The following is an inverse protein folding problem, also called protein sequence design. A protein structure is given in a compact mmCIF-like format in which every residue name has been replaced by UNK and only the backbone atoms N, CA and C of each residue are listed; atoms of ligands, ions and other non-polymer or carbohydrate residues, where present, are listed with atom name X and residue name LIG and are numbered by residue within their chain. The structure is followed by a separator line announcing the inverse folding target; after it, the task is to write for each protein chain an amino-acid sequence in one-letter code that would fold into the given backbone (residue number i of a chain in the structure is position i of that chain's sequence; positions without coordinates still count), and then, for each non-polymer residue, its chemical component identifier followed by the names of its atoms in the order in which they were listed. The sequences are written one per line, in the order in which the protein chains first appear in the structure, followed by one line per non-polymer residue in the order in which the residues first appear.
data_IF_723966246990
#
_entry.id   IF_723966246990
#
_cell.length_a   1.000
_cell.length_b   1.000
_cell.length_c   1.000
_cell.angle_alpha   90.00
_cell.angle_beta   90.00
_cell.angle_gamma   90.00
#
_symmetry.space_group_name_H-M   'P 1'
#
loop_
_entity.id
_entity.type
_entity.pdbx_description
1 polymer ?
#
# COMPACT_ATOMS: atom_id res chain seq x y z
N UNK A 1 -29.20 -7.19 66.60
CA UNK A 1 -31.17 -8.03 65.12
C UNK A 1 -30.85 -6.78 64.60
N UNK A 2 -30.62 -6.79 63.28
CA UNK A 2 -29.73 -7.26 62.73
C UNK A 2 -29.31 -6.36 61.52
N UNK A 3 -28.28 -6.85 60.71
CA UNK A 3 -27.84 -5.83 59.90
C UNK A 3 -28.43 -6.94 58.60
N UNK A 4 -28.36 -5.98 57.39
CA UNK A 4 -29.12 -6.42 56.09
C UNK A 4 -28.85 -5.23 54.88
N UNK A 5 -27.46 -4.68 54.99
CA UNK A 5 -27.20 -4.44 54.02
C UNK A 5 -27.45 -5.23 52.43
N UNK A 6 -28.52 -5.02 51.85
CA UNK A 6 -28.47 -6.12 50.66
C UNK A 6 -27.82 -5.00 49.25
N UNK A 7 -26.63 -5.64 49.23
CA UNK A 7 -25.64 -5.04 47.77
C UNK A 7 -26.75 -5.13 46.38
N UNK A 8 -27.61 -4.10 46.16
CA UNK A 8 -27.74 -4.59 44.95
C UNK A 8 -26.96 -4.72 43.40
N UNK A 9 -27.35 -5.58 43.30
CA UNK A 9 -25.90 -6.15 42.12
C UNK A 9 -25.70 -5.06 40.27
N UNK A 10 -24.67 -4.94 40.64
CA UNK A 10 -24.41 -4.87 38.97
C UNK A 10 -24.31 -5.80 38.42
N UNK A 11 -25.20 -5.98 37.01
CA UNK A 11 -25.72 -6.74 35.83
C UNK A 11 -24.16 -7.26 35.21
N UNK A 12 -23.63 -8.23 35.63
CA UNK A 12 -22.44 -8.75 34.76
C UNK A 12 -23.29 -9.13 33.46
N UNK A 13 -23.16 -8.64 32.50
CA UNK A 13 -23.38 -8.56 31.18
C UNK A 13 -22.56 -10.32 30.69
N UNK A 14 -23.36 -10.75 29.97
CA UNK A 14 -22.70 -12.28 29.83
C UNK A 14 -21.44 -12.42 29.05
N UNK A 15 -20.42 -12.70 29.13
CA UNK A 15 -18.94 -12.62 28.05
C UNK A 15 -19.32 -12.94 26.86
N UNK A 16 -20.55 -13.80 26.63
CA UNK A 16 -21.03 -14.19 25.20
C UNK A 16 -21.24 -12.77 23.98
N UNK A 17 -22.38 -12.13 25.00
CA UNK A 17 -22.88 -11.10 24.20
C UNK A 17 -21.40 -10.05 23.94
N UNK A 18 -20.68 -9.76 24.79
CA UNK A 18 -19.61 -8.73 25.09
C UNK A 18 -18.56 -8.97 23.59
N UNK A 19 -18.85 -10.55 23.71
CA UNK A 19 -17.93 -10.91 22.33
C UNK A 19 -18.32 -10.61 21.15
N UNK A 20 -19.66 -11.03 20.96
CA UNK A 20 -20.33 -10.33 19.51
C UNK A 20 -20.70 -9.25 19.74
N UNK A 21 -20.65 -8.35 20.35
CA UNK A 21 -20.74 -6.72 20.22
C UNK A 21 -19.12 -6.50 19.90
N UNK A 22 -18.37 -7.11 20.66
CA UNK A 22 -16.72 -7.09 19.64
C UNK A 22 -16.22 -6.78 18.77
N UNK A 23 -17.51 -8.32 18.15
CA UNK A 23 -16.81 -8.60 16.81
C UNK A 23 -17.78 -7.86 15.58
N UNK A 24 -18.98 -7.15 16.21
CA UNK A 24 -19.53 -6.73 15.38
C UNK A 24 -19.17 -5.32 15.49
N UNK A 25 -18.41 -4.39 15.78
CA UNK A 25 -17.54 -3.34 16.47
C UNK A 25 -16.31 -3.25 15.34
N UNK A 26 -15.83 -4.78 15.56
CA UNK A 26 -14.68 -4.72 14.60
C UNK A 26 -14.60 -5.05 13.01
N UNK A 27 -15.74 -5.74 12.73
CA UNK A 27 -16.17 -5.82 11.33
C UNK A 27 -16.71 -4.18 10.83
N UNK A 28 -17.57 -3.72 11.82
CA UNK A 28 -17.81 -2.60 10.97
C UNK A 28 -16.35 -1.31 10.94
N UNK A 29 -15.89 -1.54 11.90
CA UNK A 29 -14.05 -0.70 11.63
C UNK A 29 -13.55 -1.32 10.74
N UNK A 30 -13.46 -2.01 10.09
CA UNK A 30 -12.80 -2.64 9.47
C UNK A 30 -12.79 -2.58 7.93
N UNK A 31 -14.91 -2.57 7.81
CA UNK A 31 -15.30 -1.79 6.70
C UNK A 31 -14.86 -0.39 6.38
N UNK A 32 -15.18 0.47 7.19
CA UNK A 32 -14.94 1.69 7.14
C UNK A 32 -13.75 2.07 6.69
N UNK A 33 -12.80 1.35 7.38
CA UNK A 33 -11.43 1.61 6.83
C UNK A 33 -11.17 1.05 5.46
N UNK A 34 -11.83 0.19 5.08
CA UNK A 34 -11.73 -0.59 3.65
C UNK A 34 -11.94 0.61 2.83
N UNK A 35 -13.47 0.99 3.22
CA UNK A 35 -14.16 1.79 2.40
C UNK A 35 -14.23 3.28 2.10
N UNK A 36 -12.95 3.67 3.67
CA UNK A 36 -12.52 5.20 3.24
C UNK A 36 -11.15 5.61 2.74
N UNK A 37 -10.45 4.11 2.19
CA UNK A 37 -9.13 4.12 1.54
C UNK A 37 -10.14 3.73 -0.07
N UNK A 38 -10.62 3.05 -0.11
CA UNK A 38 -11.39 2.71 -1.62
C UNK A 38 -12.09 4.14 -2.27
N UNK A 39 -12.56 5.22 -1.30
CA UNK A 39 -12.99 6.55 -0.97
C UNK A 39 -11.62 7.75 -2.00
N UNK A 40 -10.66 7.34 -1.16
CA UNK A 40 -9.59 7.96 -1.27
C UNK A 40 -8.94 7.80 -3.14
N UNK A 41 -8.50 6.42 -2.84
CA UNK A 41 -8.15 5.97 -4.27
C UNK A 41 -8.77 6.12 -5.49
N UNK A 42 -10.05 6.03 -5.01
CA UNK A 42 -11.12 6.31 -6.65
C UNK A 42 -11.29 7.64 -6.85
N UNK A 43 -10.88 8.66 -5.80
CA UNK A 43 -11.15 10.32 -5.98
C UNK A 43 -9.96 10.87 -6.43
N UNK A 44 -8.46 10.31 -5.88
CA UNK A 44 -7.36 10.32 -6.31
C UNK A 44 -7.36 10.35 -8.19
N UNK A 45 -7.58 8.52 -8.19
CA UNK A 45 -8.06 8.29 -9.69
C UNK A 45 -9.01 9.14 -10.60
N UNK A 46 -10.17 9.29 -10.15
CA UNK A 46 -10.48 10.05 -10.82
C UNK A 46 -10.59 11.70 -11.32
N UNK A 47 -9.66 12.30 -10.19
CA UNK A 47 -9.09 13.71 -9.57
C UNK A 47 -8.10 14.00 -11.63
N UNK A 48 -7.36 12.77 -10.93
CA UNK A 48 -5.80 12.60 -11.98
C UNK A 48 -6.60 12.36 -13.44
N UNK A 49 -7.54 11.69 -13.59
CA UNK A 49 -7.80 11.58 -14.98
C UNK A 49 -8.97 12.42 -15.62
N UNK A 50 -9.28 13.13 -15.00
CA UNK A 50 -9.89 15.13 -15.36
C UNK A 50 -9.24 15.75 -15.40
N UNK A 51 -8.19 15.58 -14.24
CA UNK A 51 -7.23 16.90 -14.69
C UNK A 51 -6.70 16.88 -16.01
N UNK A 52 -6.03 15.43 -16.37
CA UNK A 52 -5.38 15.39 -17.50
C UNK A 52 -6.39 15.35 -18.70
N UNK A 53 -7.29 15.27 -18.58
CA UNK A 53 -8.37 15.63 -20.00
C UNK A 53 -8.71 16.46 -20.25
N UNK A 54 -8.93 17.63 -18.91
CA UNK A 54 -8.98 19.14 -18.91
C UNK A 54 -8.01 19.91 -19.07
N UNK A 55 -6.49 19.75 -18.31
CA UNK A 55 -5.57 20.65 -18.45
C UNK A 55 -4.57 19.87 -19.34
N UNK A 56 -3.85 18.88 -20.03
CA UNK A 56 -3.63 17.72 -21.09
C UNK A 56 -2.52 17.52 -20.15
N UNK A 57 -1.11 18.42 -20.49
CA UNK A 57 0.25 17.61 -20.02
C UNK A 57 0.20 18.96 -18.74
N UNK A 58 -0.14 19.93 -18.58
CA UNK A 58 0.20 20.78 -17.53
C UNK A 58 -0.42 19.97 -16.23
N UNK A 59 -1.18 18.97 -16.31
CA UNK A 59 -1.72 17.99 -15.13
C UNK A 59 -0.49 17.33 -14.44
N UNK A 60 0.12 16.98 -15.43
CA UNK A 60 1.16 16.04 -15.36
C UNK A 60 2.15 16.56 -13.68
N UNK A 61 2.15 18.02 -13.94
CA UNK A 61 3.13 18.84 -13.00
C UNK A 61 2.69 18.96 -11.82
N UNK A 62 0.91 19.44 -12.20
CA UNK A 62 0.32 19.82 -10.46
C UNK A 62 -0.62 18.37 -10.19
N UNK A 63 0.00 17.36 -10.49
CA UNK A 63 -0.38 15.97 -9.68
C UNK A 63 -0.22 15.85 -7.93
N UNK A 64 0.86 16.21 -7.98
CA UNK A 64 1.52 16.30 -6.56
C UNK A 64 0.31 17.19 -5.60
N UNK A 65 0.55 18.15 -5.92
CA UNK A 65 -0.27 19.34 -4.84
C UNK A 65 -1.65 19.27 -4.75
N UNK A 66 -2.32 18.45 -6.11
CA UNK A 66 -3.79 18.15 -6.05
C UNK A 66 -4.55 17.06 -5.20
N UNK A 67 -3.03 15.94 -5.21
CA UNK A 67 -3.77 14.76 -4.49
C UNK A 67 -2.95 14.60 -3.05
N UNK A 68 -1.81 14.79 -3.27
CA UNK A 68 -0.91 14.70 -2.16
C UNK A 68 -1.57 14.57 -0.92
N UNK A 69 -2.25 15.06 -0.44
CA UNK A 69 -2.49 15.16 1.34
C UNK A 69 -3.65 14.53 1.02
N UNK A 70 -4.65 14.05 0.50
CA UNK A 70 -5.76 12.68 0.31
C UNK A 70 -4.55 11.36 0.33
N UNK A 71 -3.67 11.45 -0.94
CA UNK A 71 -2.63 10.62 -0.66
C UNK A 71 -1.88 10.04 0.91
N UNK A 72 -0.92 10.70 1.51
CA UNK A 72 -0.85 10.68 2.60
C UNK A 72 -1.44 10.47 3.88
N UNK A 73 -3.01 10.78 3.91
CA UNK A 73 -3.87 9.95 5.00
C UNK A 73 -4.07 8.75 4.13
N UNK A 74 -4.32 8.56 3.12
CA UNK A 74 -4.74 6.81 2.60
C UNK A 74 -3.80 6.21 3.18
N UNK A 75 -1.88 6.69 3.44
CA UNK A 75 -0.52 6.02 3.07
C UNK A 75 -1.09 5.97 4.92
N UNK A 76 -1.10 6.94 5.63
CA UNK A 76 -1.11 6.46 6.95
C UNK A 76 -2.18 5.59 7.70
N UNK A 77 -3.26 5.76 7.06
CA UNK A 77 -4.77 4.58 6.78
C UNK A 77 -4.00 3.53 6.78
N UNK A 78 -2.73 2.79 5.83
CA UNK A 78 -2.28 1.89 5.39
C UNK A 78 -1.38 1.42 6.47
N UNK A 79 -0.35 2.14 7.33
CA UNK A 79 0.00 1.81 8.42
C UNK A 79 -0.78 0.94 9.89
N UNK A 80 -2.43 1.53 9.46
CA UNK A 80 -2.60 0.89 10.55
C UNK A 80 -3.57 -0.20 10.35
N UNK A 81 -3.59 -0.42 9.10
CA UNK A 81 -3.84 -1.67 8.31
C UNK A 81 -2.60 -2.76 8.69
N UNK A 82 -1.37 -2.57 8.53
CA UNK A 82 -0.38 -3.35 8.61
C UNK A 82 -0.53 -3.89 10.58
N UNK A 83 -0.57 -3.02 11.08
CA UNK A 83 -1.35 -2.86 12.88
C UNK A 83 -2.32 -3.83 13.16
N UNK A 84 -3.25 -3.60 12.53
CA UNK A 84 -4.08 -4.59 12.74
C UNK A 84 -3.90 -5.68 12.12
N UNK A 85 -3.28 -6.12 11.12
CA UNK A 85 -2.89 -7.41 10.59
C UNK A 85 -1.91 -8.17 12.00
N UNK A 86 -0.81 -7.41 12.72
CA UNK A 86 0.10 -7.46 13.50
C UNK A 86 -0.43 -7.77 15.01
N UNK A 87 -1.64 -7.34 14.96
CA UNK A 87 -2.80 -7.44 16.10
C UNK A 87 -2.99 -8.89 15.96
N UNK A 88 -3.38 -9.28 15.01
CA UNK A 88 -4.41 -10.58 14.53
C UNK A 88 -5.71 -10.52 14.17
N UNK A 89 -6.40 -8.49 13.93
CA UNK A 89 -7.30 -8.55 13.64
C UNK A 89 -7.69 -8.78 12.39
N UNK A 90 -6.80 -8.70 11.29
CA UNK A 90 -6.96 -9.55 9.99
C UNK A 90 -5.87 -10.76 9.76
N UNK A 91 -6.35 -11.96 8.88
CA UNK A 91 -5.48 -13.14 8.94
C UNK A 91 -5.24 -12.85 7.73
N UNK A 92 -4.16 -11.56 7.06
CA UNK A 92 -3.26 -11.44 6.51
C UNK A 92 -1.73 -11.83 6.64
N UNK A 93 -0.62 -11.77 5.90
CA UNK A 93 0.79 -12.39 6.16
C UNK A 93 0.97 -10.81 6.15
N UNK A 94 1.45 -10.60 7.48
CA UNK A 94 1.86 -9.42 8.01
C UNK A 94 3.34 -8.72 7.71
N UNK A 95 3.78 -9.76 7.26
CA UNK A 95 5.37 -9.30 7.04
C UNK A 95 5.68 -8.84 5.21
N UNK A 96 5.20 -9.82 4.31
CA UNK A 96 4.78 -8.96 3.35
C UNK A 96 3.81 -7.55 3.13
N UNK A 97 2.82 -7.65 4.04
CA UNK A 97 1.78 -6.18 3.88
C UNK A 97 2.50 -5.19 4.52
N UNK A 98 3.57 -5.36 5.25
CA UNK A 98 4.35 -4.32 5.99
C UNK A 98 5.76 -3.82 5.24
N UNK A 99 5.99 -4.87 3.84
CA UNK A 99 7.24 -4.54 3.41
C UNK A 99 6.46 -3.58 2.06
N UNK A 100 5.57 -3.83 1.65
CA UNK A 100 4.48 -3.19 1.12
C UNK A 100 4.34 -1.94 1.18
N UNK A 101 3.85 -1.49 2.04
CA UNK A 101 3.38 0.04 2.98
C UNK A 101 4.58 0.54 2.93
N UNK A 102 5.85 -0.03 3.45
CA UNK A 102 6.83 0.87 3.72
C UNK A 102 7.73 1.17 2.78
N UNK A 103 7.64 0.61 1.59
CA UNK A 103 8.47 0.68 -0.03
C UNK A 103 7.42 1.82 -0.09
N UNK A 104 5.83 2.21 -0.24
CA UNK A 104 5.17 3.22 -0.35
C UNK A 104 5.31 4.13 -0.18
N UNK A 105 5.62 4.45 1.32
CA UNK A 105 5.78 5.46 2.36
C UNK A 105 7.08 5.96 2.10
N UNK A 106 8.12 4.90 1.72
CA UNK A 106 9.77 5.97 1.59
C UNK A 106 9.36 6.32 -0.06
N UNK A 107 8.74 5.97 -0.60
CA UNK A 107 8.63 6.87 -1.92
C UNK A 107 7.39 8.07 -1.44
N UNK A 108 6.57 8.09 -0.85
CA UNK A 108 5.93 9.19 -0.92
C UNK A 108 6.34 10.35 0.28
N UNK A 109 6.82 9.72 0.94
CA UNK A 109 7.31 10.77 2.54
C UNK A 109 8.76 11.37 2.12
N UNK A 110 9.44 10.47 2.08
CA UNK A 110 10.87 10.33 1.90
C UNK A 110 11.32 10.99 -0.03
N UNK A 111 10.93 10.46 -0.84
CA UNK A 111 11.24 11.11 -2.27
C UNK A 111 10.21 12.08 -2.60
N UNK A 112 9.03 12.04 -2.26
CA UNK A 112 8.36 13.27 -3.16
C UNK A 112 7.76 14.35 -2.30
N UNK A 113 8.08 13.64 -0.66
CA UNK A 113 7.53 14.98 0.10
C UNK A 113 9.00 15.42 0.76
N UNK A 114 10.35 14.97 0.34
CA UNK A 114 11.38 15.57 0.94
C UNK A 114 12.21 16.71 -0.86
N UNK A 115 11.85 15.96 -1.72
CA UNK A 115 12.47 16.64 -2.99
C UNK A 115 11.75 17.66 -3.60
N UNK A 116 11.22 18.68 -3.91
CA UNK A 116 10.82 19.73 -3.81
C UNK A 116 10.75 19.55 -5.59
N UNK A 117 12.09 19.33 -6.56
CA UNK A 117 11.88 19.12 -7.55
C UNK A 117 11.38 17.92 -8.36
N UNK A 118 11.31 16.93 -7.40
CA UNK A 118 10.56 15.27 -7.77
C UNK A 118 9.28 16.05 -7.91
N UNK A 119 8.84 16.68 -7.09
CA UNK A 119 7.20 17.11 -7.23
C UNK A 119 6.53 17.73 -8.63
N UNK A 120 7.59 18.40 -9.58
CA UNK A 120 7.61 18.76 -10.38
C UNK A 120 7.40 18.06 -11.80
N UNK A 121 7.70 16.16 -11.09
CA UNK A 121 7.99 15.75 -12.57
C UNK A 121 7.00 14.67 -12.54
N UNK A 122 6.69 14.41 -14.22
CA UNK A 122 5.55 13.74 -14.62
C UNK A 122 5.47 12.36 -13.77
N UNK A 123 6.74 11.91 -13.28
CA UNK A 123 6.80 10.42 -12.69
C UNK A 123 6.00 10.42 -11.53
N UNK A 124 5.67 11.83 -11.00
CA UNK A 124 4.96 11.59 -9.54
C UNK A 124 3.47 11.53 -10.28
N UNK A 125 2.73 11.99 -11.13
CA UNK A 125 1.40 11.62 -11.80
C UNK A 125 1.31 10.24 -12.04
N UNK A 126 2.44 9.14 -12.87
CA UNK A 126 2.62 8.30 -13.43
C UNK A 126 2.15 7.14 -11.68
N UNK A 127 3.18 7.49 -10.92
CA UNK A 127 3.14 6.98 -9.49
C UNK A 127 1.72 6.48 -8.87
N UNK A 128 1.04 8.04 -9.11
CA UNK A 128 -0.21 8.28 -8.12
C UNK A 128 -1.08 7.32 -9.08
N UNK A 129 -1.23 7.42 -9.93
CA UNK A 129 -2.03 7.51 -11.17
C UNK A 129 -2.12 5.58 -10.73
N UNK A 130 -0.89 4.72 -11.06
CA UNK A 130 -0.44 3.55 -10.93
C UNK A 130 -0.99 2.92 -9.51
N UNK A 131 -0.29 3.54 -8.53
CA UNK A 131 -1.23 3.23 -7.36
C UNK A 131 -2.37 3.49 -6.88
N UNK A 132 -3.44 4.16 -7.76
CA UNK A 132 -4.57 4.53 -7.25
C UNK A 132 -5.54 3.40 -8.10
N UNK A 133 -5.31 3.04 -9.48
CA UNK A 133 -5.77 2.15 -10.17
C UNK A 133 -5.35 0.56 -9.15
N UNK A 134 -4.30 0.09 -9.11
CA UNK A 134 -3.85 -0.61 -8.41
C UNK A 134 -4.49 -1.04 -7.16
N UNK A 135 -5.15 -0.10 -6.31
CA UNK A 135 -6.09 -0.17 -5.19
C UNK A 135 -7.32 -0.04 -5.40
N UNK A 136 -7.93 0.74 -6.48
CA UNK A 136 -8.96 0.28 -6.93
C UNK A 136 -9.10 -1.10 -7.54
N UNK A 137 -8.67 -1.76 -8.23
CA UNK A 137 -8.80 -3.41 -8.22
C UNK A 137 -8.39 -4.26 -7.34
N UNK A 138 -7.83 -4.03 -5.87
CA UNK A 138 -7.71 -4.93 -4.78
C UNK A 138 -9.18 -5.05 -4.02
N UNK A 139 -9.52 -3.38 -4.34
CA UNK A 139 -11.19 -3.67 -3.14
C UNK A 139 -12.04 -4.45 -4.44
N UNK A 140 -11.98 -4.09 -6.12
CA UNK A 140 -12.92 -4.81 -6.86
C UNK A 140 -13.41 -6.32 -6.86
N UNK A 141 -12.11 -6.68 -6.40
CA UNK A 141 -11.77 -8.34 -6.33
C UNK A 141 -12.59 -9.28 -5.54
N UNK A 142 -12.86 -9.12 -4.08
CA UNK A 142 -14.07 -9.68 -3.47
C UNK A 142 -14.86 -9.95 -3.88
N UNK A 143 -15.46 -8.56 -4.38
CA UNK A 143 -16.92 -8.49 -5.04
C UNK A 143 -17.21 -9.44 -6.24
N UNK A 144 -15.89 -9.19 -7.67
CA UNK A 144 -16.32 -9.57 -8.76
C UNK A 144 -15.17 -11.18 -8.38
N UNK A 145 -14.87 -11.96 -8.03
CA UNK A 145 -14.34 -13.12 -7.17
C UNK A 145 -15.27 -14.16 -7.95
N UNK A 146 -16.75 -13.62 -7.78
CA UNK A 146 -17.88 -14.31 -7.93
C UNK A 146 -18.18 -15.26 -9.45
N UNK A 147 -17.67 -14.74 -10.47
CA UNK A 147 -18.03 -15.06 -11.74
C UNK A 147 -16.44 -15.47 -12.28
N UNK A 148 -16.62 -16.60 -13.32
CA UNK A 148 -15.75 -16.89 -13.71
C UNK A 148 -15.00 -16.11 -14.86
N UNK A 149 -15.77 -15.02 -15.29
CA UNK A 149 -15.80 -14.28 -16.43
C UNK A 149 -14.71 -13.32 -15.62
N UNK A 150 -13.96 -12.71 -14.80
CA UNK A 150 -13.51 -12.01 -14.13
C UNK A 150 -11.85 -12.34 -14.15
N UNK A 151 -11.49 -13.54 -14.60
CA UNK A 151 -10.10 -14.37 -14.61
C UNK A 151 -9.37 -13.44 -15.42
N UNK A 152 -10.04 -12.95 -16.03
CA UNK A 152 -9.46 -11.94 -17.01
C UNK A 152 -7.98 -10.37 -16.50
N UNK A 153 -9.52 -10.12 -15.04
CA UNK A 153 -9.00 -9.10 -14.24
C UNK A 153 -7.70 -9.39 -13.34
N UNK A 154 -8.13 -10.69 -13.38
CA UNK A 154 -6.64 -11.09 -12.16
C UNK A 154 -5.65 -11.10 -12.88
N UNK A 155 -5.46 -12.07 -13.83
CA UNK A 155 -4.73 -12.23 -14.34
C UNK A 155 -4.02 -10.88 -15.34
N UNK A 156 -4.25 -10.01 -15.70
CA UNK A 156 -4.13 -8.51 -15.72
C UNK A 156 -3.29 -7.81 -14.59
N UNK A 157 -3.78 -7.92 -13.41
CA UNK A 157 -3.73 -7.73 -12.09
C UNK A 157 -2.35 -8.17 -12.12
N UNK A 158 -2.15 -9.10 -12.02
CA UNK A 158 -0.83 -10.26 -11.74
C UNK A 158 0.49 -9.97 -12.96
N UNK A 159 0.16 -9.77 -13.76
CA UNK A 159 0.55 -9.72 -15.15
C UNK A 159 1.38 -8.71 -15.62
N UNK A 160 0.46 -7.60 -15.24
CA UNK A 160 0.63 -6.31 -15.99
C UNK A 160 0.81 -4.91 -14.50
N UNK A 161 -0.51 -4.78 -14.31
CA UNK A 161 0.00 -3.50 -13.03
C UNK A 161 1.02 -3.53 -11.91
N UNK A 162 1.10 -5.45 -10.89
CA UNK A 162 2.38 -5.29 -10.19
C UNK A 162 3.49 -5.03 -10.89
N UNK A 163 3.77 -5.57 -12.18
CA UNK A 163 5.03 -5.19 -12.77
C UNK A 163 5.22 -3.80 -12.79
N UNK A 164 4.61 -3.26 -13.24
CA UNK A 164 4.24 -1.65 -13.64
C UNK A 164 4.01 -0.76 -12.99
N UNK A 165 3.64 -0.74 -11.88
CA UNK A 165 3.50 0.31 -10.56
C UNK A 165 5.07 -0.32 -9.64
N UNK A 166 6.16 -1.48 -9.64
CA UNK A 166 7.31 -1.36 -9.51
C UNK A 166 7.85 -1.07 -9.73
N UNK A 167 7.92 -0.88 -11.44
CA UNK A 167 8.89 -0.62 -12.43
C UNK A 167 8.99 0.86 -12.14
N UNK A 168 7.11 2.06 -12.05
CA UNK A 168 7.72 3.19 -11.84
C UNK A 168 8.04 3.63 -10.73
N UNK A 169 7.69 2.99 -9.50
CA UNK A 169 8.07 3.33 -8.33
C UNK A 169 10.05 3.10 -8.18
N UNK A 170 10.25 2.45 -8.87
CA UNK A 170 11.94 2.06 -9.23
C UNK A 170 12.78 3.37 -10.20
N UNK A 171 11.87 3.39 -11.31
CA UNK A 171 12.17 4.95 -11.60
C UNK A 171 11.82 6.20 -10.91
N UNK A 172 11.38 6.50 -10.47
CA UNK A 172 10.98 7.39 -9.30
C UNK A 172 11.94 7.76 -8.38
N UNK A 173 12.64 6.36 -7.89
CA UNK A 173 13.65 6.70 -6.82
C UNK A 173 15.03 6.87 -7.93
N UNK A 174 14.94 5.95 -9.04
CA UNK A 174 16.20 6.16 -9.58
C UNK A 174 16.62 7.66 -10.44
N UNK A 175 15.08 8.25 -10.31
CA UNK A 175 15.45 9.85 -11.01
C UNK A 175 15.74 10.86 -9.54
N UNK A 176 15.17 10.13 -8.36
CA UNK A 176 15.44 11.23 -6.92
C UNK A 176 17.10 10.78 -6.51
N UNK A 177 17.47 9.65 -6.94
CA UNK A 177 19.34 9.29 -6.88
C UNK A 177 20.01 10.53 -7.39
N UNK A 178 20.43 11.23 -7.95
CA UNK A 178 20.95 11.93 -8.60
C UNK A 178 20.86 13.44 -8.02
N UNK A 179 19.44 13.60 -7.70
CA UNK A 179 18.89 14.61 -6.37
C UNK A 179 19.54 14.90 -5.40
N UNK A 180 19.00 13.12 -4.47
CA UNK A 180 19.89 13.31 -3.24
C UNK A 180 20.91 13.54 -2.84
N UNK A 181 21.79 13.52 -4.08
CA UNK A 181 23.64 13.22 -4.15
C UNK A 181 23.71 14.58 -4.40
N UNK A 182 23.15 15.64 -4.90
CA UNK A 182 23.28 16.85 -5.14
C UNK A 182 22.82 17.67 -3.94
N UNK A 183 21.29 17.62 -3.54
CA UNK A 183 20.86 18.56 -2.51
C UNK A 183 21.43 17.76 -0.85
N UNK A 184 22.46 17.03 -1.22
CA UNK A 184 23.00 16.59 0.71
C UNK A 184 21.77 16.52 1.70
N UNK A 185 20.98 16.08 1.29
CA UNK A 185 19.31 15.91 2.40
C UNK A 185 19.47 14.65 2.60
N UNK A 186 19.54 14.24 3.68
CA UNK A 186 20.10 13.47 5.16
C UNK A 186 21.47 12.85 4.47
N UNK A 187 22.41 13.42 4.36
CA UNK A 187 23.70 12.99 4.09
C UNK A 187 24.03 13.81 5.91
N UNK A 188 24.54 13.29 6.34
CA UNK A 188 25.25 13.77 7.73
C UNK A 188 26.16 13.86 7.68
N UNK A 189 27.26 14.97 7.43
CA UNK A 189 28.89 15.01 7.30
C UNK A 189 29.29 14.83 8.57
N UNK A 190 30.45 14.52 9.26
CA UNK A 190 31.37 14.49 10.19
C UNK A 190 31.34 12.90 11.11
N UNK A 191 32.25 12.78 11.57
CA UNK A 191 33.45 12.74 11.74
C UNK A 191 34.85 11.82 11.86
N UNK A 192 35.71 11.93 11.13
CA UNK A 192 36.85 11.03 10.51
C UNK A 192 37.12 9.66 11.84
N UNK A 193 36.38 9.39 12.99
CA UNK A 193 36.86 9.02 14.03
C UNK A 193 35.94 7.73 14.18
N UNK A 194 34.96 7.53 13.05
CA UNK A 194 33.92 6.44 13.15
C UNK A 194 33.33 6.09 11.48
N UNK A 195 34.18 4.77 10.77
CA UNK A 195 34.91 4.85 9.68
C UNK A 195 33.36 3.80 8.97
N UNK A 196 31.93 4.62 9.44
CA UNK A 196 30.67 4.03 8.40
C UNK A 196 30.09 4.58 8.15
N UNK A 197 30.04 5.10 7.12
CA UNK A 197 29.43 6.61 6.15
C UNK A 197 28.02 5.97 5.73
N UNK A 198 26.92 5.84 6.06
CA UNK A 198 25.60 5.47 5.82
C UNK A 198 24.77 6.74 5.00
N UNK A 199 25.45 7.10 3.88
CA UNK A 199 24.52 8.06 2.89
C UNK A 199 23.28 7.59 2.87
N UNK A 200 22.34 8.57 2.45
CA UNK A 200 21.23 7.88 2.41
C UNK A 200 20.78 7.69 1.37
N UNK A 201 21.81 7.54 0.12
CA UNK A 201 21.66 7.21 -1.05
C UNK A 201 22.32 5.91 -1.61
N UNK A 202 22.46 5.13 0.03
CA UNK A 202 22.95 3.59 0.06
C UNK A 202 21.92 3.30 0.38
N UNK A 203 20.80 3.34 1.30
CA UNK A 203 19.90 3.28 1.81
C UNK A 203 18.95 3.10 0.61
N UNK A 204 18.60 4.23 -0.22
CA UNK A 204 18.06 3.83 -1.68
C UNK A 204 18.23 3.11 -2.84
N UNK A 205 19.53 2.86 -2.84
CA UNK A 205 20.28 1.51 -3.60
C UNK A 205 20.08 0.63 -3.10
N UNK A 206 20.12 0.33 -1.69
CA UNK A 206 19.57 -0.97 -0.83
C UNK A 206 17.83 -1.09 -0.99
N UNK A 207 17.80 0.05 -1.26
CA UNK A 207 16.10 -0.09 -1.68
C UNK A 207 15.77 -0.70 -3.26
N UNK A 208 16.47 -0.09 -3.88
CA UNK A 208 16.33 -0.66 -5.38
C UNK A 208 16.81 -1.94 -5.73
N UNK A 209 17.56 -2.32 -4.66
CA UNK A 209 18.45 -3.73 -5.47
C UNK A 209 16.88 -4.65 -4.17
N UNK A 210 16.65 -4.39 -3.09
CA UNK A 210 15.34 -5.42 -2.44
C UNK A 210 14.33 -5.25 -3.40
N UNK A 211 13.95 -4.54 -4.15
CA UNK A 211 12.88 -4.41 -5.17
C UNK A 211 13.22 -5.04 -6.34
N UNK A 212 14.09 -5.12 -6.96
CA UNK A 212 14.81 -5.92 -8.49
C UNK A 212 14.23 -7.33 -7.70
N UNK A 213 15.18 -7.80 -6.21
CA UNK A 213 15.05 -8.85 -5.86
C UNK A 213 13.76 -9.29 -5.80
N UNK A 214 12.57 -8.35 -5.24
CA UNK A 214 11.93 -9.58 -4.75
C UNK A 214 10.82 -8.81 -6.56
N UNK A 215 10.81 -7.71 -7.47
CA UNK A 215 10.36 -8.20 -8.64
C UNK A 215 10.91 -9.74 -9.08
N UNK A 216 12.33 -10.01 -9.12
CA UNK A 216 12.53 -10.87 -9.83
C UNK A 216 11.81 -12.35 -9.41
N UNK A 217 11.50 -12.51 -7.78
CA UNK A 217 11.33 -13.29 -7.31
C UNK A 217 9.77 -13.76 -7.62
N UNK A 218 8.85 -12.61 -7.71
CA UNK A 218 7.42 -12.49 -8.35
C UNK A 218 7.17 -13.19 -9.97
N UNK A 219 8.43 -12.70 -10.22
CA UNK A 219 8.35 -12.96 -12.27
C UNK A 219 9.01 -14.71 -12.40
N UNK A 220 9.23 -14.80 -11.39
CA UNK A 220 10.17 -16.29 -11.35
C UNK A 220 9.03 -17.04 -10.72
N UNK A 221 8.43 -16.66 -9.50
CA UNK A 221 6.99 -17.40 -9.64
C UNK A 221 5.83 -17.59 -10.81
N UNK A 222 6.05 -16.60 -11.43
CA UNK A 222 4.86 -16.47 -12.71
C UNK A 222 5.09 -17.15 -13.82
N UNK A 223 6.52 -17.41 -13.96
CA UNK A 223 6.86 -18.03 -15.42
C UNK A 223 7.47 -19.33 -14.47
N UNK A 224 7.76 -19.91 -13.35
CA UNK A 224 7.71 -21.66 -13.00
C UNK A 224 6.49 -21.79 -13.17
N UNK A 225 6.34 -22.53 -13.94
CA UNK A 225 5.24 -23.48 -14.52
C UNK A 225 5.20 -24.75 -13.68
N UNK A 226 4.51 -24.12 -12.26
CA UNK A 226 4.20 -25.56 -11.78
C UNK A 226 3.46 -26.23 -11.87
N UNK A 227 3.64 -26.67 -13.28
CA UNK A 227 2.89 -27.99 -13.57
C UNK A 227 1.46 -28.67 -12.45
N UNK A 228 0.81 -28.21 -12.11
CA UNK A 228 0.17 -28.72 -10.90
C UNK A 228 -1.53 -28.37 -10.89
N UNK A 229 -2.34 -27.58 -11.84
CA UNK A 229 -3.89 -27.29 -11.69
C UNK A 229 -4.48 -27.07 -13.03
N UNK A 230 -3.70 -27.64 -13.71
CA UNK A 230 -4.58 -28.14 -15.58
C UNK A 230 -4.72 -29.48 -15.92
N UNK A 231 -4.37 -30.15 -14.61
CA UNK A 231 -3.85 -32.17 -14.98
C UNK A 231 -5.14 -32.67 -14.25
N UNK A 232 -6.53 -31.67 -13.38
CA UNK A 232 -7.16 -32.67 -12.27
C UNK A 232 -8.58 -32.31 -12.24
N UNK A 233 -8.82 -31.89 -13.79
CA UNK A 233 -10.10 -31.49 -14.29
C UNK A 233 -10.67 -32.30 -15.42
N UNK A 234 -9.56 -33.36 -15.97
CA UNK A 234 -9.81 -33.41 -17.59
C UNK A 234 -10.15 -34.86 -17.07
N UNK A 235 -9.13 -35.80 -15.88
CA UNK A 235 -9.59 -36.87 -15.49
C UNK A 235 -10.30 -37.04 -14.79
N UNK A 236 -12.01 -37.08 -14.36
CA UNK A 236 -12.74 -37.35 -13.85
C UNK A 236 -13.75 -37.14 -14.69
N UNK A 237 -13.68 -38.06 -15.77
CA UNK A 237 -15.18 -38.76 -16.07
C UNK A 237 -16.22 -38.69 -14.58
#
# INVERSE_FOLDING_TARGET
MDQQQATESTPAGKPEEQCSVLDALRRHYLFLYNLLQFLGFSWTFSLLTANLILHGEGALYSAFSSCAAVLYVCQMLAVLEVINAAVGLVKTPVFPAMIQVMGRNVVLFVVFGSLPEMQERSVVFWVFYLWSISEVFRLAFPVLSLDAKFRILIWLRHTLLYPLTTLIEAVAVLQSLPLFDQSRLFSVPLPEAVGFSVSFSFSLRLYLLLMFFGFSINIRHLVSPSRRSYQLKVHTD
#
